data_IF_943670816280
#
_entry.id   IF_943670816280
#
_cell.length_a   1.000
_cell.length_b   1.000
_cell.length_c   1.000
_cell.angle_alpha   90.00
_cell.angle_beta   90.00
_cell.angle_gamma   90.00
#
_symmetry.space_group_name_H-M   'P 1'
#
loop_
_entity.id
_entity.type
_entity.pdbx_description
1 polymer ?
#
# COMPACT_ATOMS: atom_id res chain seq x y z
N UNK A 1 -37.92 10.99 47.16
CA UNK A 1 -38.11 10.29 45.85
C UNK A 1 -36.94 11.43 45.18
N UNK A 2 -35.46 10.93 44.66
CA UNK A 2 -34.54 11.61 44.23
C UNK A 2 -34.44 11.59 42.90
N UNK A 3 -35.02 12.42 41.52
CA UNK A 3 -34.54 12.13 40.15
C UNK A 3 -33.52 12.74 40.13
N UNK A 4 -32.62 11.35 39.65
CA UNK A 4 -31.30 11.06 38.99
C UNK A 4 -31.71 11.94 37.75
N UNK A 5 -31.09 13.06 37.26
CA UNK A 5 -30.75 13.64 36.09
C UNK A 5 -30.18 13.29 35.27
N UNK A 6 -30.75 13.08 34.10
CA UNK A 6 -30.47 12.14 32.97
C UNK A 6 -28.79 12.79 32.43
N UNK A 7 -28.35 12.06 31.84
CA UNK A 7 -26.77 12.74 31.43
C UNK A 7 -27.32 13.54 29.99
N UNK A 8 -27.17 14.87 29.91
CA UNK A 8 -27.25 16.19 28.84
C UNK A 8 -26.79 15.41 27.60
N UNK A 9 -26.83 14.99 26.62
CA UNK A 9 -26.33 15.36 25.06
C UNK A 9 -25.67 15.56 25.07
N UNK A 10 -24.13 15.05 24.88
CA UNK A 10 -23.01 16.38 24.32
C UNK A 10 -23.30 17.30 23.10
N UNK A 11 -23.62 18.27 23.21
CA UNK A 11 -24.08 18.85 21.81
C UNK A 11 -22.94 18.37 20.96
N UNK A 12 -23.24 17.50 19.82
CA UNK A 12 -22.51 16.96 18.73
C UNK A 12 -21.44 18.58 18.00
N UNK A 13 -20.08 18.74 17.94
CA UNK A 13 -19.46 19.72 17.31
C UNK A 13 -19.67 19.55 16.14
N UNK A 14 -20.41 20.56 15.60
CA UNK A 14 -20.78 21.11 14.58
C UNK A 14 -19.44 21.51 13.50
N UNK A 15 -18.76 21.06 12.86
CA UNK A 15 -17.92 21.38 12.07
C UNK A 15 -17.90 21.86 10.43
N UNK A 16 -17.28 23.07 10.09
CA UNK A 16 -17.81 23.26 8.99
C UNK A 16 -17.36 22.72 7.75
N UNK A 17 -17.79 22.85 6.86
CA UNK A 17 -17.26 22.01 5.81
C UNK A 17 -16.17 22.15 5.21
N UNK A 18 -15.60 23.38 5.03
CA UNK A 18 -14.14 23.42 4.93
C UNK A 18 -13.18 22.95 5.33
N UNK A 19 -13.42 22.65 7.42
CA UNK A 19 -12.28 22.20 8.32
C UNK A 19 -12.57 20.73 8.10
N UNK A 20 -13.81 20.29 7.47
CA UNK A 20 -13.92 18.37 6.86
C UNK A 20 -13.55 18.24 5.96
N UNK A 21 -12.69 18.94 4.79
CA UNK A 21 -12.18 18.96 3.70
C UNK A 21 -10.76 19.35 4.28
N UNK A 22 -10.53 19.92 4.87
CA UNK A 22 -8.81 20.59 5.58
C UNK A 22 -8.92 18.78 6.59
N UNK A 23 -9.92 18.44 7.05
CA UNK A 23 -9.24 16.93 7.86
C UNK A 23 -8.95 15.58 6.46
N UNK A 24 -9.72 16.03 5.25
CA UNK A 24 -9.31 14.86 4.85
C UNK A 24 -8.08 14.90 3.92
N UNK A 25 -7.66 16.31 3.69
CA UNK A 25 -6.36 16.83 3.33
C UNK A 25 -5.28 15.90 4.19
N UNK A 26 -5.50 16.57 5.22
CA UNK A 26 -4.66 16.18 6.48
C UNK A 26 -4.46 14.26 6.57
N UNK A 27 -5.61 13.67 6.59
CA UNK A 27 -5.55 11.89 6.45
C UNK A 27 -4.68 11.36 4.96
N UNK A 28 -4.91 12.12 3.98
CA UNK A 28 -4.49 11.84 2.91
C UNK A 28 -3.35 12.27 2.61
N UNK A 29 -2.80 13.33 3.36
CA UNK A 29 -1.51 13.76 3.40
C UNK A 29 -0.32 12.79 4.36
N UNK A 30 -1.29 12.60 5.77
CA UNK A 30 -0.72 11.62 6.70
C UNK A 30 -0.03 9.73 5.53
N UNK A 31 -1.42 9.50 4.90
CA UNK A 31 -1.34 8.18 3.96
C UNK A 31 0.28 8.42 3.04
N UNK A 32 0.31 9.64 2.43
CA UNK A 32 1.19 10.03 1.26
C UNK A 32 2.07 10.43 2.10
N UNK A 33 2.52 10.45 2.78
CA UNK A 33 3.80 10.45 4.02
C UNK A 33 4.23 9.34 4.12
N UNK A 34 3.52 8.60 4.63
CA UNK A 34 3.71 7.08 5.45
C UNK A 34 4.00 6.46 4.60
N UNK A 35 3.26 5.86 3.38
CA UNK A 35 3.29 5.46 1.98
C UNK A 35 4.73 5.54 1.50
N UNK A 36 5.64 7.26 1.37
CA UNK A 36 6.42 7.57 0.85
C UNK A 36 7.29 6.62 1.79
N UNK A 37 7.42 6.62 3.04
CA UNK A 37 7.89 5.97 4.10
C UNK A 37 8.41 4.60 3.61
N UNK A 38 7.68 3.96 3.74
CA UNK A 38 7.18 2.09 3.66
C UNK A 38 7.83 2.41 2.41
N UNK A 39 7.40 2.81 1.36
CA UNK A 39 8.41 2.34 -0.25
C UNK A 39 9.69 2.30 -0.08
N UNK A 40 9.76 3.98 0.29
CA UNK A 40 11.36 4.40 0.47
C UNK A 40 12.25 3.60 0.09
N UNK A 41 12.76 1.90 1.17
CA UNK A 41 14.09 1.12 0.74
C UNK A 41 13.90 0.59 -0.75
N UNK A 42 12.63 0.41 -0.83
CA UNK A 42 12.75 -0.19 -2.66
C UNK A 42 13.35 0.42 -3.18
N UNK A 43 13.49 2.02 -3.23
CA UNK A 43 14.41 3.09 -4.35
C UNK A 43 15.78 2.96 -4.19
N UNK A 44 15.62 2.32 -3.09
CA UNK A 44 17.59 2.42 -2.82
C UNK A 44 18.28 1.24 -2.39
N UNK A 45 17.68 -0.10 -3.51
CA UNK A 45 18.28 -1.06 -3.73
C UNK A 45 18.67 -0.57 -5.00
N UNK A 46 19.22 0.00 -5.87
CA UNK A 46 19.93 -0.22 -6.38
C UNK A 46 21.67 0.45 -5.98
N UNK A 47 21.38 1.71 -5.02
CA UNK A 47 22.30 1.53 -4.47
C UNK A 47 22.96 1.16 -3.24
N UNK A 48 22.29 0.11 -2.72
CA UNK A 48 22.70 -1.21 -2.02
C UNK A 48 23.31 -2.29 -2.65
N UNK A 49 23.06 -2.43 -3.93
CA UNK A 49 23.22 -3.21 -5.15
C UNK A 49 24.83 -2.84 -5.29
N UNK A 50 24.90 -1.25 -5.58
CA UNK A 50 26.10 -1.23 -6.65
C UNK A 50 27.38 -1.17 -5.94
N UNK A 51 27.97 -1.66 -6.52
CA UNK A 51 29.63 -2.49 -5.99
C UNK A 51 30.34 -0.97 -4.97
N UNK A 52 30.71 -1.62 -4.00
CA UNK A 52 31.51 -0.84 -3.18
C UNK A 52 32.50 -0.17 -3.89
N UNK A 53 33.43 -0.16 -4.74
CA UNK A 53 34.69 0.39 -5.70
C UNK A 53 33.96 1.44 -6.43
N UNK A 54 32.37 0.99 -6.62
CA UNK A 54 31.68 2.03 -7.20
C UNK A 54 30.87 3.43 -6.39
N UNK A 55 31.37 3.07 -4.87
CA UNK A 55 30.59 3.77 -4.07
C UNK A 55 29.61 3.66 -3.47
N UNK A 56 28.62 1.95 -3.74
CA UNK A 56 27.80 1.43 -3.04
C UNK A 56 27.94 0.50 -1.99
N UNK A 57 27.39 -0.20 -1.25
CA UNK A 57 27.31 -1.27 -0.05
C UNK A 57 27.66 -2.61 -0.72
N UNK A 58 27.55 -2.81 -2.35
CA UNK A 58 27.74 -3.83 -2.57
C UNK A 58 27.40 -5.61 -2.09
N UNK A 59 25.65 -5.18 -1.52
CA UNK A 59 24.58 -5.90 -1.46
C UNK A 59 24.25 -6.72 -2.43
N UNK A 60 24.29 -8.20 -2.24
CA UNK A 60 23.17 -8.93 -3.28
C UNK A 60 21.68 -8.61 -3.13
N UNK A 61 21.28 -8.72 -3.86
CA UNK A 61 19.46 -8.08 -4.48
C UNK A 61 18.48 -8.47 -3.06
N UNK A 62 18.79 -10.01 -2.75
CA UNK A 62 18.55 -10.65 -1.54
C UNK A 62 18.36 -9.82 -0.56
N UNK A 63 19.94 -9.39 -0.01
CA UNK A 63 20.03 -8.43 1.36
C UNK A 63 19.10 -7.17 1.05
N UNK A 64 19.78 -6.58 -0.20
CA UNK A 64 19.23 -5.37 -0.38
C UNK A 64 17.61 -5.41 -0.53
N UNK A 65 16.66 -7.03 -0.97
CA UNK A 65 15.57 -6.66 -0.76
C UNK A 65 14.72 -7.05 0.68
N UNK A 66 15.73 -7.51 1.51
CA UNK A 66 15.26 -7.38 2.90
C UNK A 66 15.46 -5.86 3.54
N UNK A 67 16.23 -5.24 3.32
CA UNK A 67 16.41 -3.99 3.52
C UNK A 67 15.26 -2.91 3.07
N UNK A 68 15.26 -3.74 2.32
CA UNK A 68 13.67 -2.88 0.81
C UNK A 68 12.63 -3.55 2.03
N UNK A 69 12.58 -4.65 2.42
CA UNK A 69 11.51 -5.01 3.08
C UNK A 69 10.98 -4.85 4.33
N UNK A 70 11.66 -4.04 5.30
CA UNK A 70 11.78 -3.77 6.98
C UNK A 70 10.53 -2.99 7.13
N UNK A 71 10.45 -1.53 6.26
CA UNK A 71 9.24 -0.71 6.79
C UNK A 71 8.23 -1.37 7.07
N UNK A 72 7.92 -1.76 5.71
CA UNK A 72 6.87 -2.76 5.77
C UNK A 72 6.38 -4.20 6.36
N UNK A 73 7.26 -5.12 7.08
CA UNK A 73 7.83 -5.68 8.16
C UNK A 73 7.42 -4.78 9.50
N UNK A 74 7.90 -4.02 9.73
CA UNK A 74 7.41 -3.30 11.35
C UNK A 74 5.70 -2.90 11.17
N UNK A 75 5.17 -2.03 9.92
CA UNK A 75 3.88 -2.36 9.67
C UNK A 75 3.03 -3.57 9.94
N UNK A 76 2.90 -4.57 8.69
CA UNK A 76 2.90 -5.74 9.47
C UNK A 76 2.44 -6.15 10.80
N UNK A 77 3.49 -6.07 11.55
CA UNK A 77 3.42 -6.36 12.74
C UNK A 77 2.19 -5.30 13.74
N UNK A 78 2.22 -4.49 13.33
CA UNK A 78 1.52 -3.42 14.31
C UNK A 78 -0.01 -3.22 14.16
N UNK A 79 -0.32 -2.95 12.96
CA UNK A 79 -1.86 -3.00 11.83
C UNK A 79 -2.87 -3.18 13.22
N UNK A 80 -2.95 -4.74 13.97
CA UNK A 80 -4.14 -4.84 14.23
C UNK A 80 -4.13 -4.09 16.12
N UNK A 81 -2.78 -3.80 16.36
CA UNK A 81 -2.49 -3.04 17.88
C UNK A 81 -2.83 -1.66 17.50
N UNK A 82 -2.37 -1.04 16.12
CA UNK A 82 -2.99 1.03 16.08
C UNK A 82 -4.41 0.82 15.64
N UNK A 83 -5.03 -0.55 15.27
CA UNK A 83 -6.56 -0.49 15.42
C UNK A 83 -6.88 -0.27 17.01
N UNK A 84 -6.66 -1.15 17.48
CA UNK A 84 -6.85 -1.06 19.05
C UNK A 84 -6.32 0.48 19.93
N UNK A 85 -4.95 1.06 19.54
CA UNK A 85 -4.96 2.29 20.21
C UNK A 85 -6.31 3.14 19.76
N UNK A 86 -6.74 3.25 18.69
CA UNK A 86 -7.55 4.16 17.26
C UNK A 86 -8.77 4.10 18.43
N UNK A 87 -9.40 2.47 18.29
CA UNK A 87 -10.60 1.80 19.36
C UNK A 87 -10.47 3.22 20.95
N UNK A 88 -9.41 3.04 21.71
CA UNK A 88 -8.83 3.35 22.83
C UNK A 88 -8.64 4.88 22.92
N UNK A 89 -7.98 5.47 22.14
CA UNK A 89 -7.23 6.92 22.33
C UNK A 89 -7.34 8.33 20.99
N UNK A 90 -8.79 7.39 20.11
CA UNK A 90 -9.00 7.98 19.10
C UNK A 90 -7.75 8.24 18.00
N UNK A 91 -8.70 8.90 16.80
CA UNK A 91 -7.77 8.95 15.76
C UNK A 91 -6.86 10.20 15.54
N UNK A 92 -7.00 11.02 16.26
CA UNK A 92 -6.32 11.94 16.52
C UNK A 92 -5.06 12.12 17.15
N UNK A 93 -4.75 10.90 18.20
CA UNK A 93 -3.50 10.46 18.95
C UNK A 93 -3.08 9.48 17.91
N UNK A 94 -3.42 8.62 17.39
CA UNK A 94 -3.21 7.50 16.75
C UNK A 94 -2.21 8.23 15.59
N UNK A 95 -2.84 9.29 14.72
CA UNK A 95 -2.52 9.63 13.47
C UNK A 95 -0.91 10.45 14.10
N UNK A 96 -0.91 11.40 15.29
CA UNK A 96 0.30 11.88 15.74
C UNK A 96 1.19 11.25 16.15
N UNK A 97 0.64 10.07 16.99
CA UNK A 97 2.34 9.24 17.39
C UNK A 97 2.64 8.42 16.33
N UNK A 98 1.66 7.62 15.08
CA UNK A 98 2.15 7.03 14.42
C UNK A 98 3.20 7.67 13.33
N UNK A 99 2.79 8.96 13.04
CA UNK A 99 3.56 10.00 12.02
C UNK A 99 4.56 10.46 12.88
N UNK A 100 4.93 10.37 14.02
CA UNK A 100 6.11 10.71 14.95
C UNK A 100 7.61 9.61 15.12
N UNK A 101 6.58 8.29 15.13
CA UNK A 101 7.24 7.39 15.33
C UNK A 101 7.73 6.81 13.96
N UNK A 102 7.18 7.19 12.82
CA UNK A 102 7.65 7.34 11.58
C UNK A 102 8.70 8.37 11.10
N UNK A 103 8.24 9.20 11.20
CA UNK A 103 9.48 10.72 11.39
C UNK A 103 10.20 10.20 12.22
N UNK A 104 10.65 9.64 13.31
CA UNK A 104 11.90 9.52 14.42
C UNK A 104 12.63 8.38 13.75
N UNK A 105 12.05 7.33 13.15
CA UNK A 105 12.42 6.09 12.86
C UNK A 105 12.88 6.35 11.64
N UNK A 106 12.71 7.07 10.68
CA UNK A 106 13.25 7.78 9.36
C UNK A 106 14.35 8.39 9.53
N UNK A 107 14.17 9.53 10.85
CA UNK A 107 15.68 10.39 10.79
C UNK A 107 16.65 9.65 11.72
N UNK A 108 16.36 8.46 12.32
CA UNK A 108 17.73 7.17 12.63
C UNK A 108 18.40 6.60 11.94
N UNK A 109 17.38 6.36 10.86
CA UNK A 109 18.00 4.94 9.49
C UNK A 109 18.80 6.38 8.05
N UNK A 110 18.15 7.61 8.52
CA UNK A 110 18.84 8.67 7.75
C UNK A 110 20.25 9.12 8.38
N UNK A 111 20.52 8.52 9.46
CA UNK A 111 21.71 8.89 10.36
C UNK A 111 22.68 7.90 9.83
N UNK A 112 22.30 6.95 9.63
CA UNK A 112 23.08 5.32 9.99
C UNK A 112 23.59 4.99 8.61
N UNK A 113 24.51 4.75 9.24
CA UNK A 113 25.52 4.22 7.13
C UNK A 113 25.29 2.80 6.86
N UNK A 114 25.33 2.10 7.89
CA UNK A 114 25.23 0.65 8.31
C UNK A 114 23.71 0.35 7.42
N UNK A 115 23.77 -1.16 6.80
CA UNK A 115 22.28 -1.09 5.97
C UNK A 115 21.77 -1.96 7.17
N UNK A 116 22.06 -2.90 8.18
CA UNK A 116 21.56 -3.42 8.98
C UNK A 116 21.02 -2.99 9.69
N UNK A 117 21.54 -1.65 11.17
CA UNK A 117 21.33 -0.94 11.91
C UNK A 117 19.96 0.29 11.08
N UNK A 118 20.21 0.57 9.52
CA UNK A 118 19.39 1.38 9.02
C UNK A 118 17.96 0.42 8.47
N UNK A 119 18.14 -0.87 8.66
CA UNK A 119 16.51 -1.65 8.23
C UNK A 119 15.95 -1.74 9.49
N UNK A 120 16.69 -1.73 10.54
CA UNK A 120 16.31 -1.81 12.24
C UNK A 120 15.20 -0.47 12.27
N UNK A 121 16.23 0.66 11.84
CA UNK A 121 15.71 1.87 12.22
C UNK A 121 14.09 1.92 11.08
N UNK A 122 14.04 1.18 9.98
CA UNK A 122 13.40 1.81 8.73
C UNK A 122 11.76 0.79 9.41
N UNK A 123 12.25 -0.31 10.15
CA UNK A 123 11.02 -1.42 10.50
C UNK A 123 10.63 -0.62 11.71
N UNK A 124 11.25 -0.01 12.46
CA UNK A 124 10.71 1.03 13.50
C UNK A 124 9.72 2.30 12.71
N UNK A 125 10.28 2.89 11.35
CA UNK A 125 9.42 3.98 11.10
C UNK A 125 8.10 2.54 10.48
N UNK A 126 8.27 2.02 9.93
CA UNK A 126 6.88 1.11 9.17
C UNK A 126 6.05 0.87 10.40
N UNK A 127 6.73 0.60 11.93
CA UNK A 127 5.51 0.65 13.23
C UNK A 127 4.57 1.79 13.11
N UNK A 128 5.29 2.73 12.89
CA UNK A 128 4.80 4.45 13.05
C UNK A 128 3.37 4.27 11.74
N UNK A 129 3.98 4.16 10.70
CA UNK A 129 2.99 4.20 9.50
C UNK A 129 1.67 3.86 9.53
N UNK A 130 1.62 2.13 10.15
CA UNK A 130 0.81 1.59 10.15
C UNK A 130 -0.62 2.32 10.52
N UNK A 131 -0.52 3.41 11.92
CA UNK A 131 -1.12 3.68 12.45
C UNK A 131 -1.87 5.08 11.57
N UNK A 132 -1.91 5.35 10.67
CA UNK A 132 -2.72 6.33 9.73
C UNK A 132 -3.46 5.06 8.49
N UNK A 133 -3.02 3.71 8.64
CA UNK A 133 -4.43 2.95 8.11
C UNK A 133 -5.75 2.78 8.76
N UNK A 134 -5.35 2.82 10.00
CA UNK A 134 -6.55 2.28 11.22
C UNK A 134 -7.07 3.81 11.08
N UNK A 135 -6.60 4.65 11.21
CA UNK A 135 -7.19 6.21 11.87
C UNK A 135 -7.51 7.07 10.41
N UNK A 136 -7.31 7.04 9.94
CA UNK A 136 -7.55 8.17 8.56
C UNK A 136 -8.95 7.75 8.07
N UNK A 137 -9.09 6.16 7.68
CA UNK A 137 -10.25 5.91 7.37
C UNK A 137 -11.77 6.39 8.04
N UNK A 138 -11.71 6.04 9.50
CA UNK A 138 -12.68 6.25 10.52
C UNK A 138 -12.54 8.16 11.06
N UNK A 139 -11.80 8.96 10.47
CA UNK A 139 -12.09 10.36 10.57
C UNK A 139 -13.14 10.80 9.11
N UNK A 140 -12.70 10.01 7.85
CA UNK A 140 -13.67 10.19 6.66
C UNK A 140 -15.15 9.79 7.37
N UNK A 141 -15.05 8.46 7.66
CA UNK A 141 -16.68 7.97 8.15
C UNK A 141 -17.06 8.25 8.90
N UNK A 142 -16.25 9.16 10.03
CA UNK A 142 -16.84 10.09 11.21
C UNK A 142 -16.97 11.51 11.02
N UNK A 143 -16.48 12.06 10.03
CA UNK A 143 -17.00 13.33 9.87
C UNK A 143 -17.88 13.80 8.40
N UNK A 144 -18.06 12.88 8.07
CA UNK A 144 -18.65 12.94 6.53
C UNK A 144 -19.70 12.55 6.32
N UNK A 145 -20.49 13.22 5.52
CA UNK A 145 -22.25 12.69 5.81
C UNK A 145 -22.21 11.27 4.41
N UNK A 146 -23.07 10.29 4.91
CA UNK A 146 -23.12 9.11 4.08
C UNK A 146 -23.01 9.14 2.28
N UNK A 147 -23.83 10.75 1.86
CA UNK A 147 -23.86 11.05 0.37
C UNK A 147 -22.36 11.41 -0.19
N UNK A 148 -21.74 11.56 0.70
CA UNK A 148 -20.32 12.31 0.30
C UNK A 148 -19.09 11.54 0.86
N UNK A 149 -19.44 10.24 1.46
CA UNK A 149 -18.74 9.19 2.07
C UNK A 149 -17.45 8.58 0.90
N UNK A 150 -18.31 8.08 -0.07
CA UNK A 150 -17.39 7.61 -1.43
C UNK A 150 -16.45 8.48 -1.98
N UNK A 151 -16.69 10.00 -2.10
CA UNK A 151 -15.86 10.33 -2.65
C UNK A 151 -14.89 10.86 -1.78
N UNK A 152 -15.01 11.00 -0.87
CA UNK A 152 -14.29 11.30 0.88
C UNK A 152 -12.95 10.20 0.52
N UNK A 153 -13.43 9.21 0.76
CA UNK A 153 -12.81 7.84 0.71
C UNK A 153 -11.92 7.73 -0.51
N UNK A 154 -12.69 7.56 -1.87
CA UNK A 154 -11.72 8.13 -3.15
C UNK A 154 -10.53 8.67 -2.72
N UNK A 155 -10.85 10.47 -2.60
CA UNK A 155 -9.82 11.14 -2.10
C UNK A 155 -8.79 10.78 -1.37
N UNK A 156 -9.07 10.22 -0.28
CA UNK A 156 -8.24 9.54 0.78
C UNK A 156 -7.61 8.43 0.11
N UNK A 157 -7.61 7.36 -0.90
CA UNK A 157 -7.27 6.59 -1.11
C UNK A 157 -6.01 6.83 -2.26
N UNK A 158 -6.36 8.24 -3.18
CA UNK A 158 -5.34 8.93 -3.43
C UNK A 158 -3.87 8.90 -2.78
N UNK A 159 -3.94 9.09 -1.46
CA UNK A 159 -2.78 9.38 -0.67
C UNK A 159 -1.81 7.85 -1.07
N UNK A 160 -1.81 7.18 -0.94
CA UNK A 160 -0.88 5.61 -1.15
C UNK A 160 -0.05 6.06 -2.60
N UNK A 161 -0.73 6.08 -3.78
CA UNK A 161 -0.34 6.18 -5.29
C UNK A 161 0.76 7.46 -4.84
N UNK A 162 0.35 8.86 -4.29
CA UNK A 162 0.97 10.18 -4.02
C UNK A 162 2.57 9.57 -3.53
N UNK A 163 2.41 9.08 -2.18
CA UNK A 163 3.60 8.87 -1.18
C UNK A 163 4.39 7.93 -2.33
N UNK A 164 4.01 6.93 -3.42
CA UNK A 164 4.75 6.35 -4.03
C UNK A 164 5.41 6.94 -4.94
N UNK A 165 4.24 7.63 -5.13
CA UNK A 165 5.30 8.86 -6.59
C UNK A 165 6.26 9.47 -6.02
N UNK A 166 6.14 10.38 -4.85
CA UNK A 166 6.72 11.08 -4.31
C UNK A 166 7.99 10.21 -4.09
N UNK A 167 8.35 8.57 -3.79
CA UNK A 167 9.08 8.14 -3.14
C UNK A 167 9.93 7.82 -4.48
N UNK A 168 9.64 7.71 -5.63
CA UNK A 168 9.57 7.12 -6.87
C UNK A 168 10.78 8.23 -7.55
N UNK A 169 10.24 9.15 -7.59
CA UNK A 169 10.51 10.33 -8.40
C UNK A 169 11.46 11.68 -7.65
N UNK A 170 12.01 11.23 -5.80
CA UNK A 170 12.70 11.74 -5.55
C UNK A 170 14.30 10.88 -4.93
N UNK A 171 13.38 9.90 -4.03
CA UNK A 171 14.79 8.75 -3.73
C UNK A 171 15.66 8.45 -4.03
N UNK A 172 15.44 7.91 -5.32
CA UNK A 172 16.33 6.83 -6.19
C UNK A 172 17.21 8.25 -6.29
N UNK A 173 17.23 9.07 -6.88
CA UNK A 173 17.96 10.52 -7.88
C UNK A 173 18.71 10.68 -6.50
N UNK A 174 18.19 11.03 -5.40
CA UNK A 174 19.04 11.85 -4.25
C UNK A 174 19.69 10.48 -3.73
N UNK A 175 19.91 9.68 -3.76
CA UNK A 175 20.42 8.30 -3.17
C UNK A 175 21.46 8.43 -4.09
N UNK A 176 21.48 8.49 -5.33
CA UNK A 176 22.58 8.27 -6.44
C UNK A 176 23.62 9.34 -6.53
N UNK A 177 23.33 11.05 -5.93
CA UNK A 177 23.89 12.09 -6.23
C UNK A 177 24.60 12.17 -4.84
N UNK A 178 23.63 11.81 -3.38
CA UNK A 178 24.02 12.52 -2.49
C UNK A 178 24.06 11.72 -1.33
N UNK A 179 23.84 10.17 -2.01
CA UNK A 179 24.12 9.04 -1.34
C UNK A 179 22.59 8.95 0.00
N UNK A 180 22.52 7.75 1.09
CA UNK A 180 21.06 6.78 1.16
C UNK A 180 20.38 8.00 2.20
N UNK A 181 21.46 8.58 3.26
CA UNK A 181 20.78 9.25 4.71
C UNK A 181 20.28 10.39 3.28
N UNK A 182 20.13 11.51 2.80
CA UNK A 182 20.05 12.46 2.10
C UNK A 182 18.29 12.09 1.64
N UNK A 183 18.85 10.88 0.69
CA UNK A 183 17.24 10.34 0.34
C UNK A 183 16.00 10.45 1.46
N UNK A 184 16.63 9.64 2.33
CA UNK A 184 15.58 9.27 3.82
C UNK A 184 15.08 10.95 4.38
N UNK A 185 15.78 11.74 4.25
CA UNK A 185 14.94 12.97 4.45
C UNK A 185 13.54 13.75 4.06
N UNK A 186 13.76 13.03 2.68
CA UNK A 186 12.36 13.49 2.33
C UNK A 186 11.19 12.47 2.51
N UNK A 187 10.82 11.42 2.75
CA UNK A 187 9.71 11.10 3.22
C UNK A 187 9.69 11.21 5.15
N UNK A 188 10.87 11.27 5.53
CA UNK A 188 11.07 12.05 7.01
C UNK A 188 10.49 13.52 7.25
N UNK A 189 10.71 14.39 6.09
CA UNK A 189 10.63 15.74 6.10
C UNK A 189 8.68 15.55 5.49
N UNK A 190 8.52 14.69 4.76
CA UNK A 190 6.85 14.66 4.76
C UNK A 190 6.39 14.25 5.83
N UNK A 191 6.54 13.27 6.42
CA UNK A 191 6.13 12.96 7.71
C UNK A 191 5.78 13.76 8.74
N UNK A 192 7.05 14.77 9.20
CA UNK A 192 7.06 16.25 9.91
C UNK A 192 6.22 17.16 9.99
N UNK A 193 6.67 17.69 8.55
CA UNK A 193 5.58 18.32 8.01
C UNK A 193 3.59 18.37 8.17
N UNK A 194 3.18 17.01 7.60
CA UNK A 194 2.43 16.49 8.24
C UNK A 194 1.50 16.27 9.45
N UNK A 195 2.49 15.51 10.38
CA UNK A 195 2.22 15.55 11.56
C UNK A 195 1.70 17.17 11.95
N UNK A 196 2.66 18.42 12.11
CA UNK A 196 2.00 19.51 12.08
C UNK A 196 0.94 19.81 11.46
N UNK A 197 0.11 19.65 10.30
CA UNK A 197 -0.87 19.83 9.84
C UNK A 197 -1.95 18.86 10.68
N UNK A 198 -1.60 17.88 10.27
CA UNK A 198 -2.41 16.66 11.72
C UNK A 198 -2.70 17.50 12.93
N UNK A 199 -1.82 17.81 13.29
CA UNK A 199 -1.81 18.55 15.14
C UNK A 199 -2.73 20.00 15.00
N UNK A 200 -2.77 20.82 13.72
CA UNK A 200 -3.55 21.97 13.73
C UNK A 200 -5.08 21.39 13.60
N UNK A 201 -5.00 21.01 12.64
CA UNK A 201 -6.34 20.22 11.67
C UNK A 201 -7.70 19.14 12.16
N UNK A 202 -7.14 17.82 12.75
CA UNK A 202 -7.68 17.07 12.91
C UNK A 202 -8.42 16.37 14.00
N UNK A 203 -9.63 16.80 14.38
CA UNK A 203 -10.81 16.16 15.58
C UNK A 203 -11.10 14.95 15.65
N UNK A 204 -11.13 14.48 16.52
CA UNK A 204 -11.36 12.97 17.14
C UNK A 204 -12.97 13.06 16.15
N UNK A 205 -13.62 12.32 15.66
CA UNK A 205 -15.36 12.15 15.20
C UNK A 205 -16.02 12.02 16.47
N UNK A 206 -17.22 11.83 16.32
CA UNK A 206 -18.33 12.06 17.36
C UNK A 206 -18.19 10.46 17.75
N UNK A 207 -18.17 9.69 18.62
CA UNK A 207 -18.50 8.20 19.02
C UNK A 207 -19.47 8.07 19.22
N UNK A 208 -20.05 7.22 18.57
CA UNK A 208 -21.83 6.53 18.59
C UNK A 208 -21.53 5.86 20.17
N UNK A 209 -22.24 6.06 21.03
CA UNK A 209 -22.75 5.69 22.63
C UNK A 209 -22.51 3.67 21.82
N UNK A 210 -21.59 3.21 22.82
CA UNK A 210 -21.81 1.90 22.64
C UNK A 210 -23.55 1.38 22.53
N UNK A 211 -24.31 1.05 21.59
CA UNK A 211 -25.57 0.07 21.37
C UNK A 211 -25.20 -0.70 22.29
N UNK A 212 -25.63 -0.87 23.54
CA UNK A 212 -26.30 -2.27 24.18
C UNK A 212 -26.87 -2.92 23.74
N UNK A 213 -26.97 -3.50 23.25
CA UNK A 213 -27.44 -4.72 22.29
C UNK A 213 -26.52 -6.17 21.70
N UNK A 214 -26.58 -6.88 22.13
CA UNK A 214 -25.75 -7.92 21.91
C UNK A 214 -26.56 -8.90 21.17
N UNK A 215 -26.01 -8.50 19.29
CA UNK A 215 -26.51 -9.30 18.34
C UNK A 215 -24.43 -9.61 17.57
N UNK A 216 -24.30 -10.58 18.33
CA UNK A 216 -23.29 -11.50 17.89
C UNK A 216 -23.65 -12.03 16.50
N UNK A 217 -23.02 -11.16 15.84
CA UNK A 217 -23.31 -11.16 14.41
C UNK A 217 -22.50 -12.87 14.16
N UNK A 218 -23.29 -13.64 13.46
CA UNK A 218 -22.99 -14.77 12.77
C UNK A 218 -21.28 -14.71 12.04
N UNK A 219 -20.64 -14.99 12.45
CA UNK A 219 -19.39 -15.76 11.77
C UNK A 219 -19.24 -15.53 10.11
N UNK A 220 -19.20 -14.65 9.61
CA UNK A 220 -19.44 -14.99 7.79
C UNK A 220 -18.13 -16.17 7.54
N UNK A 221 -17.06 -16.29 7.97
CA UNK A 221 -16.38 -17.65 7.51
C UNK A 221 -16.49 -19.11 7.67
N UNK A 222 -17.40 -18.79 9.04
CA UNK A 222 -18.31 -20.19 8.74
C UNK A 222 -19.25 -20.72 7.69
N UNK A 223 -19.61 -19.94 7.53
CA UNK A 223 -21.25 -19.92 6.22
C UNK A 223 -20.61 -20.67 5.47
N UNK A 224 -19.44 -20.16 4.80
CA UNK A 224 -19.19 -21.05 3.15
C UNK A 224 -17.32 -20.23 3.22
N UNK A 225 -17.07 -20.41 2.18
CA UNK A 225 -15.49 -20.06 1.76
C UNK A 225 -15.06 -19.19 1.11
N UNK A 226 -16.18 -18.55 0.51
CA UNK A 226 -15.99 -17.24 0.21
C UNK A 226 -14.80 -16.11 0.24
N UNK A 227 -14.94 -15.73 1.91
CA UNK A 227 -14.11 -14.71 2.40
C UNK A 227 -12.50 -15.49 2.26
N UNK A 228 -12.67 -16.92 2.36
CA UNK A 228 -11.28 -17.44 2.40
C UNK A 228 -10.64 -17.36 0.83
N UNK A 229 -11.52 -17.87 -0.27
CA UNK A 229 -11.32 -17.61 -1.18
C UNK A 229 -10.87 -16.36 -2.32
N UNK A 230 -11.27 -15.06 -1.90
CA UNK A 230 -10.98 -13.83 -2.12
C UNK A 230 -10.01 -13.38 -1.58
N UNK A 231 -9.44 -13.64 0.00
CA UNK A 231 -8.25 -13.42 0.68
C UNK A 231 -7.21 -14.26 -0.36
N UNK A 232 -7.27 -15.50 -0.89
CA UNK A 232 -6.23 -16.59 -0.88
C UNK A 232 -6.05 -16.16 -2.59
N UNK A 233 -7.04 -15.40 -3.61
CA UNK A 233 -6.88 -14.44 -4.82
C UNK A 233 -6.16 -13.44 -4.83
N UNK A 234 -6.45 -12.56 -3.80
CA UNK A 234 -5.57 -10.95 -3.63
C UNK A 234 -4.26 -11.51 -3.27
N UNK A 235 -3.90 -12.31 -2.13
CA UNK A 235 -2.40 -12.86 -1.76
C UNK A 235 -1.68 -13.45 -3.14
N UNK A 236 -2.17 -13.88 -3.81
CA UNK A 236 -1.67 -14.67 -5.13
C UNK A 236 -1.62 -13.09 -6.19
N UNK A 237 -2.46 -12.28 -6.20
CA UNK A 237 -2.27 -11.15 -7.14
C UNK A 237 -1.26 -9.96 -6.46
N UNK A 238 -1.18 -9.74 -5.08
CA UNK A 238 -0.36 -8.88 -4.78
C UNK A 238 0.95 -9.25 -4.60
N UNK A 239 1.23 -10.66 -4.83
CA UNK A 239 2.91 -10.79 -5.39
C UNK A 239 3.54 -10.23 -6.61
N UNK A 240 2.79 -10.71 -8.04
CA UNK A 240 3.29 -9.61 -9.24
C UNK A 240 2.98 -8.10 -8.78
N UNK A 241 2.14 -7.63 -7.72
CA UNK A 241 2.47 -6.41 -7.45
C UNK A 241 3.45 -5.69 -6.75
N UNK A 242 3.82 -5.95 -5.84
CA UNK A 242 5.10 -5.97 -5.02
C UNK A 242 6.37 -6.00 -5.98
N UNK A 243 6.78 -7.61 -6.31
CA UNK A 243 7.46 -7.52 -7.43
C UNK A 243 7.92 -6.40 -8.86
N UNK A 244 6.77 -5.97 -9.29
CA UNK A 244 7.19 -4.76 -10.38
C UNK A 244 7.68 -3.54 -9.71
N UNK A 245 6.75 -3.14 -7.97
CA UNK A 245 6.87 -2.00 -7.35
C UNK A 245 8.48 -1.92 -6.52
N UNK A 246 8.71 -2.97 -6.40
CA UNK A 246 10.22 -3.03 -5.62
C UNK A 246 11.32 -3.20 -6.39
N UNK A 247 11.55 -3.91 -7.49
CA UNK A 247 12.80 -4.45 -8.14
C UNK A 247 12.22 -3.55 -10.24
N UNK A 248 10.99 -3.04 -10.24
CA UNK A 248 11.09 -2.40 -11.49
C UNK A 248 11.50 -0.72 -11.62
N UNK A 249 12.23 -0.14 -10.90
CA UNK A 249 12.89 0.92 -10.68
C UNK A 249 14.63 -0.15 -10.87
N UNK A 250 14.96 -1.03 -9.66
CA UNK A 250 16.21 -1.47 -10.20
C UNK A 250 16.51 -1.92 -11.51
N UNK A 251 15.64 -2.50 -12.17
CA UNK A 251 15.80 -3.36 -13.49
C UNK A 251 16.23 -2.37 -14.37
N UNK A 252 15.26 -0.92 -14.58
CA UNK A 252 15.70 0.35 -15.60
C UNK A 252 17.32 0.91 -15.11
N UNK A 253 17.00 0.82 -13.84
CA UNK A 253 18.84 1.66 -13.69
C UNK A 253 20.10 0.24 -12.98
N UNK A 254 19.59 -0.85 -12.65
CA UNK A 254 21.35 -1.35 -12.66
C UNK A 254 21.08 -2.80 -13.89
N UNK A 255 20.43 -2.71 -14.64
CA UNK A 255 20.08 -3.80 -15.92
C UNK A 255 20.24 -3.27 -17.38
N UNK A 256 19.08 -2.14 -17.11
CA UNK A 256 19.22 -1.68 -18.48
C UNK A 256 19.99 0.05 -18.35
N UNK A 257 20.44 0.06 -17.89
CA UNK A 257 21.06 1.33 -17.77
C UNK A 257 21.02 2.92 -17.38
N UNK A 258 19.27 3.09 -17.11
CA UNK A 258 19.07 4.29 -17.36
C UNK A 258 19.54 5.06 -16.33
N UNK A 259 19.29 5.95 -16.13
CA UNK A 259 19.73 7.53 -15.00
C UNK A 259 18.26 7.28 -13.94
N UNK A 260 18.82 7.23 -13.01
CA UNK A 260 17.88 7.02 -11.86
C UNK A 260 16.59 8.11 -12.06
N UNK A 261 16.75 9.43 -12.59
CA UNK A 261 16.23 10.33 -12.75
C UNK A 261 14.89 9.76 -13.39
N UNK A 262 15.08 9.39 -14.77
CA UNK A 262 14.41 8.92 -15.71
C UNK A 262 13.95 8.20 -15.83
N UNK A 263 14.15 6.74 -14.94
CA UNK A 263 13.68 5.43 -14.23
C UNK A 263 12.83 5.93 -13.01
N UNK A 264 12.95 6.50 -12.52
CA UNK A 264 12.24 7.11 -11.39
C UNK A 264 11.09 8.06 -12.08
N UNK A 265 10.89 8.69 -12.68
CA UNK A 265 9.80 9.43 -13.35
C UNK A 265 8.85 8.48 -14.32
N UNK A 266 9.51 7.36 -14.57
CA UNK A 266 8.54 6.16 -15.23
C UNK A 266 7.86 5.35 -14.36
N UNK A 267 8.41 5.06 -13.27
CA UNK A 267 7.87 4.62 -12.10
C UNK A 267 6.54 5.52 -10.96
N UNK A 268 7.26 6.78 -10.92
CA UNK A 268 6.10 7.36 -10.43
C UNK A 268 4.89 8.20 -11.76
N UNK A 269 5.14 7.56 -12.89
CA UNK A 269 3.85 7.91 -13.50
C UNK A 269 3.14 6.34 -13.62
N UNK A 270 3.76 5.44 -13.64
CA UNK A 270 2.91 4.45 -13.08
C UNK A 270 1.88 4.19 -12.07
N UNK A 271 2.06 5.48 -11.03
CA UNK A 271 1.15 5.46 -10.05
C UNK A 271 -0.03 5.61 -10.26
N UNK A 272 -0.15 6.60 -11.40
CA UNK A 272 -1.38 7.31 -11.92
C UNK A 272 -1.64 6.50 -12.84
N UNK A 273 -1.02 5.62 -13.70
CA UNK A 273 -1.56 4.42 -14.74
C UNK A 273 -2.28 3.47 -13.45
N UNK A 274 -1.81 3.23 -12.95
CA UNK A 274 -2.84 2.24 -11.63
C UNK A 274 -3.33 2.96 -10.78
N UNK A 275 -4.06 4.28 -10.19
CA UNK A 275 -4.84 4.64 -9.96
C UNK A 275 -6.26 4.83 -10.73
N UNK A 276 -6.07 5.01 -12.24
CA UNK A 276 -6.85 4.66 -13.17
C UNK A 276 -7.26 3.58 -13.66
N UNK A 277 -6.53 2.67 -13.06
CA UNK A 277 -6.84 1.33 -13.46
C UNK A 277 -8.05 0.58 -12.17
N UNK A 278 -7.87 0.98 -10.98
CA UNK A 278 -8.46 1.10 -9.93
C UNK A 278 -9.78 1.66 -10.21
N UNK A 279 -10.00 2.74 -10.26
CA UNK A 279 -11.09 3.55 -10.83
C UNK A 279 -11.67 2.60 -12.34
N UNK A 280 -11.42 2.53 -12.90
CA UNK A 280 -11.59 1.51 -14.10
C UNK A 280 -12.17 0.22 -13.75
N UNK A 281 -11.62 -0.51 -13.14
CA UNK A 281 -11.65 -2.04 -12.30
C UNK A 281 -13.02 -1.53 -11.63
N UNK A 282 -13.27 -0.96 -10.54
CA UNK A 282 -14.19 -0.06 -9.66
C UNK A 282 -15.72 -0.26 -10.87
N UNK A 283 -15.21 0.76 -11.94
CA UNK A 283 -16.45 1.18 -12.68
C UNK A 283 -16.96 -0.01 -13.28
N UNK A 284 -16.34 -0.51 -14.02
CA UNK A 284 -16.42 -1.61 -14.95
C UNK A 284 -16.90 -2.74 -13.53
N UNK A 285 -16.97 -3.11 -12.22
CA UNK A 285 -17.63 -4.26 -11.67
C UNK A 285 -19.38 -3.37 -10.93
N UNK A 286 -19.40 -2.10 -11.28
CA UNK A 286 -20.30 -1.48 -10.98
C UNK A 286 -21.41 -1.52 -12.02
N UNK A 287 -20.94 -1.87 -13.91
CA UNK A 287 -21.54 -1.71 -14.93
C UNK A 287 -22.17 -3.50 -14.85
N UNK A 288 -20.95 -4.53 -14.29
CA UNK A 288 -21.33 -5.85 -14.60
C UNK A 288 -22.40 -6.52 -13.49
N UNK A 289 -22.45 -5.24 -12.25
CA UNK A 289 -22.90 -5.96 -11.35
C UNK A 289 -22.13 -7.23 -10.27
N UNK A 290 -21.16 -7.10 -10.51
CA UNK A 290 -20.22 -8.23 -9.71
C UNK A 290 -18.88 -7.80 -9.48
N UNK A 291 -18.80 -7.86 -7.92
CA UNK A 291 -16.69 -7.62 -7.50
C UNK A 291 -15.88 -9.05 -8.13
N UNK A 292 -16.27 -9.99 -8.47
CA UNK A 292 -15.44 -11.00 -8.99
C UNK A 292 -15.67 -11.63 -10.59
N UNK A 293 -16.73 -10.94 -10.80
CA UNK A 293 -16.28 -11.24 -12.48
C UNK A 293 -14.89 -10.20 -13.20
N UNK A 294 -14.81 -8.69 -12.73
CA UNK A 294 -14.07 -8.21 -13.02
C UNK A 294 -12.41 -8.05 -12.18
N UNK A 295 -12.56 -9.25 -11.28
CA UNK A 295 -11.11 -9.65 -10.49
C UNK A 295 -10.77 -10.62 -11.20
N UNK A 296 -11.36 -11.65 -12.02
CA UNK A 296 -11.29 -12.78 -12.24
C UNK A 296 -10.19 -12.47 -13.82
N UNK A 297 -10.95 -11.39 -14.39
CA UNK A 297 -10.71 -10.82 -15.97
C UNK A 297 -9.39 -9.70 -15.71
N UNK A 298 -8.62 -9.35 -14.21
CA UNK A 298 -7.87 -8.43 -13.96
C UNK A 298 -6.90 -9.77 -13.69
N UNK A 299 -7.00 -11.04 -13.34
CA UNK A 299 -5.84 -12.13 -12.90
C UNK A 299 -5.40 -13.12 -13.81
N UNK A 300 -6.77 -12.77 -14.87
CA UNK A 300 -6.01 -13.34 -15.93
C UNK A 300 -4.58 -12.18 -17.16
N UNK A 301 -5.49 -10.80 -17.25
CA UNK A 301 -4.92 -9.77 -17.59
C UNK A 301 -3.40 -9.72 -16.75
N UNK A 302 -3.29 -9.80 -15.46
CA UNK A 302 -1.74 -9.98 -14.94
C UNK A 302 -1.02 -10.86 -15.17
N UNK A 303 -1.64 -12.26 -15.55
CA UNK A 303 -1.20 -13.31 -15.82
C UNK A 303 -0.50 -13.26 -17.06
N UNK A 304 -1.18 -12.88 -18.08
CA UNK A 304 -1.07 -12.39 -19.44
C UNK A 304 0.36 -11.26 -19.58
N UNK A 305 -0.01 -10.12 -19.11
CA UNK A 305 0.67 -8.99 -19.06
C UNK A 305 2.43 -9.65 -18.22
N UNK A 306 2.52 -10.46 -17.03
CA UNK A 306 3.55 -10.40 -16.55
C UNK A 306 4.39 -11.98 -17.36
N UNK A 307 3.73 -12.59 -17.70
CA UNK A 307 4.43 -13.67 -18.82
C UNK A 307 5.29 -12.76 -19.92
N UNK A 308 4.44 -11.94 -20.87
CA UNK A 308 4.80 -10.81 -21.62
C UNK A 308 5.98 -10.06 -21.23
N UNK A 309 5.99 -9.22 -20.45
CA UNK A 309 6.54 -8.48 -19.56
C UNK A 309 8.09 -9.43 -19.32
N UNK A 310 7.92 -10.77 -19.03
CA UNK A 310 8.98 -11.88 -18.30
C UNK A 310 9.73 -11.89 -19.86
N UNK A 311 8.91 -12.11 -21.14
CA UNK A 311 9.63 -12.66 -22.17
C UNK A 311 10.15 -11.20 -23.13
N UNK A 312 9.83 -10.29 -23.18
CA UNK A 312 10.69 -8.82 -23.26
C UNK A 312 11.61 -8.31 -22.34
N UNK A 313 11.55 -8.51 -21.55
CA UNK A 313 12.75 -8.05 -20.48
C UNK A 313 13.96 -9.04 -20.72
N UNK A 314 13.61 -10.88 -20.60
CA UNK A 314 14.78 -11.52 -21.36
C UNK A 314 15.59 -11.11 -22.70
N UNK A 315 14.95 -10.17 -23.44
CA UNK A 315 15.58 -9.83 -24.65
C UNK A 315 15.68 -8.03 -24.39
N UNK A 316 15.56 -7.65 -23.64
CA UNK A 316 15.80 -6.36 -23.65
C UNK A 316 16.81 -5.31 -23.35
N UNK A 317 17.91 -6.66 -23.34
CA UNK A 317 19.87 -5.72 -23.78
C UNK A 317 19.98 -6.28 -25.52
N UNK A 318 19.10 -6.80 -25.98
CA UNK A 318 19.96 -7.09 -27.18
C UNK A 318 19.24 -5.90 -28.56
N UNK A 319 17.69 -5.04 -28.03
CA UNK A 319 17.47 -4.17 -28.97
C UNK A 319 16.80 -3.60 -28.50
N UNK A 320 16.92 -1.99 -28.84
CA UNK A 320 15.94 -0.82 -28.19
C UNK A 320 14.38 -1.30 -28.44
N UNK A 321 14.21 -1.46 -29.82
CA UNK A 321 12.39 -1.92 -29.98
C UNK A 321 12.01 -2.63 -28.80
N UNK A 322 12.95 -3.68 -28.38
CA UNK A 322 12.19 -4.54 -27.28
C UNK A 322 12.53 -4.04 -26.12
N UNK A 323 13.40 -3.46 -25.79
CA UNK A 323 13.26 -2.52 -24.68
C UNK A 323 12.59 -1.61 -24.20
N UNK A 324 11.87 -1.28 -25.11
CA UNK A 324 10.64 -0.04 -25.55
C UNK A 324 9.41 -0.69 -25.15
N UNK A 325 9.13 -2.29 -25.59
CA UNK A 325 8.35 -3.16 -25.27
C UNK A 325 8.18 -3.27 -24.09
N UNK A 326 9.43 -3.38 -23.33
CA UNK A 326 9.06 -4.56 -21.90
C UNK A 326 8.99 -2.97 -21.09
N UNK A 327 9.38 -1.73 -21.40
CA UNK A 327 9.26 -0.68 -20.84
C UNK A 327 7.85 -0.09 -20.72
N UNK A 328 7.14 -0.44 -22.17
CA UNK A 328 5.21 -0.27 -22.00
C UNK A 328 5.11 -1.17 -20.95
N UNK A 329 5.44 -2.45 -20.95
CA UNK A 329 4.90 -3.43 -20.39
C UNK A 329 4.84 -3.63 -19.10
N UNK A 330 6.10 -2.81 -18.33
CA UNK A 330 5.93 -2.20 -16.81
C UNK A 330 5.37 -1.98 -16.46
N UNK A 331 4.98 -0.78 -17.07
CA UNK A 331 3.96 0.41 -17.00
C UNK A 331 2.51 -0.26 -17.37
N UNK A 332 1.87 -1.45 -17.93
CA UNK A 332 0.86 -2.24 -18.11
C UNK A 332 0.90 -2.48 -16.81
N UNK A 333 1.99 -3.93 -16.32
CA UNK A 333 2.02 -4.46 -15.02
C UNK A 333 1.50 -3.59 -13.84
N UNK A 334 2.49 -2.67 -13.91
CA UNK A 334 2.18 -2.03 -12.70
C UNK A 334 0.13 -1.50 -12.30
N UNK A 335 -0.45 -1.30 -13.67
CA UNK A 335 -1.54 -1.09 -13.32
C UNK A 335 -2.12 -1.59 -13.55
N UNK A 336 -2.45 -2.72 -13.85
CA UNK A 336 -2.93 -4.36 -14.17
C UNK A 336 -3.15 -4.69 -12.90
N UNK A 337 -1.95 -4.84 -12.06
CA UNK A 337 -1.73 -5.41 -10.84
C UNK A 337 -2.06 -5.05 -9.49
N UNK A 338 -2.35 -4.08 -9.55
CA UNK A 338 -3.03 -3.01 -8.50
C UNK A 338 -4.26 -2.62 -8.91
N UNK A 339 -5.41 -3.15 -10.21
CA UNK A 339 -6.50 -3.07 -10.62
C UNK A 339 -7.88 -3.79 -9.49
N UNK A 340 -7.22 -5.07 -8.79
CA UNK A 340 -7.59 -6.25 -8.11
C UNK A 340 -8.23 -5.62 -6.90
N UNK A 341 -7.31 -4.27 -6.23
CA UNK A 341 -7.29 -4.52 -4.67
C UNK A 341 -8.77 -3.55 -4.30
N UNK A 342 -9.27 -2.74 -4.94
CA UNK A 342 -10.33 -1.89 -4.36
C UNK A 342 -11.88 -3.33 -4.87
N UNK A 343 -12.01 -3.72 -5.72
CA UNK A 343 -12.55 -4.97 -5.99
C UNK A 343 -12.42 -6.24 -4.84
N UNK A 344 -11.31 -6.79 -4.60
CA UNK A 344 -11.30 -7.55 -3.04
C UNK A 344 -11.61 -6.84 -1.72
N UNK A 345 -11.39 -5.66 -1.48
CA UNK A 345 -11.83 -4.59 -0.29
C UNK A 345 -13.09 -4.35 -0.38
N UNK A 346 -13.63 -4.38 -1.79
CA UNK A 346 -14.98 -4.11 -1.32
C UNK A 346 -15.72 -5.29 -1.16
N UNK A 347 -15.46 -6.69 -2.02
CA UNK A 347 -16.56 -7.97 -1.85
C UNK A 347 -16.11 -8.43 -0.16
N UNK A 348 -14.92 -7.90 -0.10
CA UNK A 348 -14.99 -8.30 1.75
C UNK A 348 -15.99 -7.85 2.61
N UNK A 349 -16.05 -6.60 2.60
CA UNK A 349 -16.62 -5.34 2.84
C UNK A 349 -17.74 -6.09 3.03
N UNK A 350 -18.17 -5.99 1.47
CA UNK A 350 -19.73 -6.24 1.64
C UNK A 350 -20.50 -8.06 2.14
N UNK A 351 -19.48 -8.92 2.40
CA UNK A 351 -20.04 -9.80 2.58
C UNK A 351 -19.82 -10.30 3.93
N UNK A 352 -18.81 -9.42 4.82
CA UNK A 352 -18.48 -9.61 5.58
C UNK A 352 -20.17 -8.78 6.86
N UNK A 353 -20.00 -7.74 6.40
CA UNK A 353 -21.30 -7.09 6.88
C UNK A 353 -20.82 -6.27 7.64
N UNK A 354 -21.62 -5.12 8.55
CA UNK A 354 -21.24 -3.94 9.41
C UNK A 354 -20.87 -4.32 10.78
N UNK A 355 -20.83 -5.96 10.99
CA UNK A 355 -20.71 -5.79 12.61
C UNK A 355 -18.68 -6.93 12.16
N UNK A 356 -18.34 -7.42 11.39
CA UNK A 356 -17.49 -8.05 10.32
C UNK A 356 -16.38 -7.59 9.97
N UNK A 357 -17.07 -6.28 9.18
CA UNK A 357 -16.19 -5.87 7.81
C UNK A 357 -14.86 -5.11 8.20
N UNK A 358 -14.07 -4.69 9.80
CA UNK A 358 -13.11 -4.41 9.98
C UNK A 358 -12.21 -5.41 10.13
N UNK A 359 -12.85 -6.69 10.94
CA UNK A 359 -12.11 -7.82 10.89
C UNK A 359 -11.74 -8.28 10.08
N UNK A 360 -12.25 -8.67 8.91
CA UNK A 360 -12.26 -8.81 7.49
C UNK A 360 -11.14 -8.24 6.84
N UNK A 361 -11.35 -6.56 6.49
CA UNK A 361 -10.78 -6.41 6.36
C UNK A 361 -9.39 -6.02 7.09
N UNK A 362 -9.57 -6.07 7.91
CA UNK A 362 -7.88 -6.45 8.62
C UNK A 362 -7.41 -7.58 7.96
N UNK A 363 -8.09 -8.89 8.72
CA UNK A 363 -7.33 -9.89 8.12
C UNK A 363 -6.78 -10.04 6.39
N UNK A 364 -7.69 -9.69 5.56
CA UNK A 364 -7.09 -9.10 3.94
C UNK A 364 -6.00 -8.41 3.49
N UNK A 365 -5.88 -7.15 4.40
CA UNK A 365 -4.54 -6.37 4.84
C UNK A 365 -3.08 -7.25 5.38
N UNK A 366 -3.45 -8.01 6.65
CA UNK A 366 -2.58 -8.61 7.05
C UNK A 366 -2.04 -9.79 6.28
N UNK A 367 -3.23 -10.59 5.82
CA UNK A 367 -2.17 -11.31 4.48
C UNK A 367 -1.79 -10.79 3.64
N UNK A 368 -2.42 -9.71 2.63
CA UNK A 368 -1.77 -9.02 1.42
C UNK A 368 -0.02 -8.62 1.99
N UNK A 369 -0.12 -8.19 3.24
CA UNK A 369 1.18 -7.73 3.93
C UNK A 369 2.04 -8.49 4.32
N UNK A 370 1.83 -9.69 4.48
CA UNK A 370 2.39 -11.05 4.58
C UNK A 370 3.40 -11.33 3.40
N UNK A 371 2.53 -11.46 2.40
CA UNK A 371 3.16 -11.59 0.64
C UNK A 371 4.20 -10.83 0.44
N UNK A 372 3.50 -9.66 1.15
CA UNK A 372 4.14 -8.28 0.38
C UNK A 372 5.35 -8.27 1.07
N UNK A 373 5.65 -8.65 2.04
CA UNK A 373 7.30 -8.67 2.62
C UNK A 373 8.00 -9.72 2.61
N UNK A 374 7.35 -11.29 1.90
CA UNK A 374 8.26 -11.59 1.60
C UNK A 374 9.07 -11.78 -0.15
N UNK A 375 7.86 -10.94 -0.62
CA UNK A 375 8.24 -10.90 -1.95
C UNK A 375 10.00 -10.14 -2.21
N UNK A 376 10.12 -9.10 -1.58
CA UNK A 376 11.56 -8.77 -2.32
C UNK A 376 12.85 -9.20 -1.59
N UNK A 377 12.51 -10.24 -0.92
CA UNK A 377 13.98 -10.97 -0.80
C UNK A 377 14.38 -12.27 -1.48
N UNK A 378 12.89 -13.14 -1.84
CA UNK A 378 12.46 -14.04 -2.89
C UNK A 378 12.43 -13.26 -4.09
N UNK A 379 12.48 -12.39 -4.72
CA UNK A 379 12.57 -12.11 -5.96
C UNK A 379 14.20 -11.76 -5.96
N UNK A 380 14.61 -11.10 -5.17
CA UNK A 380 16.42 -10.80 -4.72
C UNK A 380 17.06 -11.97 -5.49
N UNK A 381 16.95 -13.28 -5.01
CA UNK A 381 17.56 -14.40 -4.81
C UNK A 381 16.86 -15.07 -6.79
N UNK A 382 15.92 -15.03 -6.71
CA UNK A 382 15.30 -15.40 -7.96
C UNK A 382 15.88 -14.43 -9.50
N UNK A 383 16.36 -13.31 -8.95
CA UNK A 383 17.05 -12.15 -10.33
C UNK A 383 18.26 -12.82 -10.50
N UNK A 384 19.05 -12.38 -9.32
CA UNK A 384 20.22 -13.18 -9.27
C UNK A 384 20.67 -14.90 -9.88
N UNK A 385 19.20 -16.25 -9.42
CA UNK A 385 19.79 -16.95 -10.13
C UNK A 385 18.92 -17.12 -11.40
N UNK A 386 18.41 -16.13 -11.68
CA UNK A 386 17.67 -16.70 -13.69
C UNK A 386 17.56 -15.52 -14.03
N UNK A 387 17.50 -14.06 -13.40
CA UNK A 387 17.58 -12.98 -14.26
C UNK A 387 15.94 -12.44 -13.99
N UNK A 388 15.71 -11.13 -14.19
CA UNK A 388 14.31 -10.35 -14.49
C UNK A 388 13.64 -10.87 -15.42
N UNK A 389 13.94 -11.04 -16.50
CA UNK A 389 13.00 -11.87 -17.03
C UNK A 389 12.03 -12.97 -17.24
N UNK A 390 13.16 -13.97 -16.45
CA UNK A 390 12.63 -15.27 -15.91
C UNK A 390 11.58 -15.16 -14.64
N UNK A 391 12.45 -14.39 -13.88
CA UNK A 391 11.32 -13.84 -12.54
C UNK A 391 10.06 -13.11 -12.84
N UNK A 392 10.08 -12.15 -13.52
CA UNK A 392 8.66 -11.89 -14.02
C UNK A 392 7.94 -12.77 -14.69
N UNK A 393 8.16 -13.46 -15.58
CA UNK A 393 7.38 -14.95 -16.74
C UNK A 393 6.96 -15.86 -14.91
N UNK A 394 7.94 -16.46 -14.37
CA UNK A 394 7.53 -17.10 -13.33
C UNK A 394 6.68 -16.29 -12.39
N UNK A 395 6.58 -15.32 -12.11
CA UNK A 395 5.29 -14.66 -11.15
C UNK A 395 3.98 -14.70 -11.70
N UNK A 396 4.23 -14.55 -13.21
CA UNK A 396 2.53 -14.83 -14.12
C UNK A 396 2.06 -16.16 -13.44
N UNK A 397 2.89 -16.91 -13.12
CA UNK A 397 1.63 -18.35 -12.03
C UNK A 397 1.00 -18.02 -11.67
N UNK A 398 0.99 -16.93 -10.43
CA UNK A 398 0.43 -16.62 -9.35
C UNK A 398 -0.88 -15.90 -9.73
N UNK A 399 -1.05 -14.93 -10.58
CA UNK A 399 -2.31 -14.47 -11.31
C UNK A 399 -2.97 -15.38 -11.83
N UNK A 400 -2.02 -16.70 -12.85
CA UNK A 400 -3.25 -17.57 -13.40
C UNK A 400 -3.76 -18.75 -12.08
N UNK A 401 -2.98 -19.29 -11.02
CA UNK A 401 -3.90 -19.70 -9.83
C UNK A 401 -5.09 -18.72 -9.14
N UNK A 402 -4.86 -17.62 -9.30
CA UNK A 402 -5.82 -16.64 -8.68
C UNK A 402 -6.94 -17.08 -9.61
N UNK A 403 -6.97 -17.21 -11.38
CA UNK A 403 -8.29 -17.52 -12.04
C UNK A 403 -8.87 -18.18 -11.30
N UNK A 404 -8.27 -19.24 -10.72
CA UNK A 404 -8.79 -20.46 -10.86
C UNK A 404 -9.42 -20.63 -8.80
N UNK A 405 -8.78 -19.55 -7.59
CA UNK A 405 -9.63 -19.22 -6.94
C UNK A 405 -10.60 -18.22 -6.45
N UNK A 406 -10.36 -17.34 -7.71
CA UNK A 406 -11.66 -16.14 -7.48
C UNK A 406 -13.19 -16.84 -7.74
N UNK A 407 -13.41 -16.42 -6.74
CA UNK A 407 -15.21 -17.47 -6.08
C UNK A 407 -16.22 -16.80 -7.31
N UNK A 408 -16.31 -16.52 -8.35
CA UNK A 408 -17.27 -15.85 -9.14
C UNK A 408 -18.69 -16.72 -9.19
N UNK A 409 -18.72 -17.96 -8.86
CA UNK A 409 -20.18 -18.54 -8.87
C UNK A 409 -20.53 -18.49 -7.08
N UNK A 410 -19.39 -17.98 -6.27
CA UNK A 410 -20.19 -17.66 -4.90
C UNK A 410 -20.76 -16.42 -4.39
N UNK A 411 -20.82 -15.71 -5.21
CA UNK A 411 -21.19 -14.20 -5.33
C UNK A 411 -22.47 -14.11 -5.32
N UNK A 412 -22.73 -13.39 -4.64
CA UNK A 412 -24.47 -13.24 -4.50
C UNK A 412 -24.41 -11.39 -5.17
N UNK A 413 -25.31 -11.73 -5.65
CA UNK A 413 -25.79 -10.55 -6.63
C UNK A 413 -25.79 -8.89 -6.09
N UNK A 414 -25.00 -7.62 -6.02
CA UNK A 414 -24.94 -6.92 -5.88
C UNK A 414 -26.47 -6.41 -6.33
N UNK A 415 -27.17 -6.28 -5.45
CA UNK A 415 -28.66 -5.47 -5.38
C UNK A 415 -28.88 -4.21 -4.06
#
# INVERSE_FOLDING_TARGET
MTRTAAPHPQAARTVSATHRWAMLAAGTGAQAATSAMVVAPSFLIPELHRPVAAGGYGMSLAEAGLVASASMTGMMFTLVLWGLVVDRRGERFALLTGLLVTAAGGAAAAALAEPWPMAAALCFAGIGAAATNSASGRVVVGWFPPERRGIAMGIRQTGQPLGVGLAAGTVAVIAHHHGIGPALWVPTGAALAITAFVALVVLDPPRPAAAAGDHRAVNPYRADRYLARVHGASVLLVVPQFLVWTFGLTWLVADLGWSPGVAGLVVAGTQVAGAAARIGAGWASDLVGSRMRPMRAVAVLAAATMALLGLAAAGAEDSAVVTGVAVVLLVVASAVTVADNGLAFTAVAERAGPFWSGRALGLQNTAQHLAAVAVPPIAGLTITAWGYGATYALAAALPLLAVLVVPVAGERSVS
#
